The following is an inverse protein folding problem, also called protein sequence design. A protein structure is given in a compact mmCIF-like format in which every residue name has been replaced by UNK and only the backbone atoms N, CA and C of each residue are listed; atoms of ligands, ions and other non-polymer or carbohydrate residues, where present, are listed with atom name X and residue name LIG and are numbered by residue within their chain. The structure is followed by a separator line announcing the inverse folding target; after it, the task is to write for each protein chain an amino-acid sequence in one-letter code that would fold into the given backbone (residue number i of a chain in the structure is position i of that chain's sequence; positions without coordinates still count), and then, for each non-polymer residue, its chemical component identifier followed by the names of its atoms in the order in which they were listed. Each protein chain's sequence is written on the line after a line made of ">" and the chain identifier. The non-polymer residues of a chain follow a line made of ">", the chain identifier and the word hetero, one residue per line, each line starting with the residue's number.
data_IF_895576623855
#
_entry.id   IF_895576623855
#
_cell.length_a   1.000
_cell.length_b   1.000
_cell.length_c   1.000
_cell.angle_alpha   90.00
_cell.angle_beta   90.00
_cell.angle_gamma   90.00
#
_symmetry.space_group_name_H-M   'P 1'
#
loop_
_entity.id
_entity.type
_entity.pdbx_description
1 polymer ?
#
# COMPACT_ATOMS: atom_id res chain seq x y z
N UNK A 1 18.56 -5.11 10.72
CA UNK A 1 17.56 -4.29 10.30
C UNK A 1 17.31 -4.79 9.02
N UNK A 2 16.02 -5.79 9.40
CA UNK A 2 15.52 -6.73 8.54
C UNK A 2 14.12 -6.23 7.96
N UNK A 3 13.59 -6.93 6.55
CA UNK A 3 12.15 -7.50 6.57
C UNK A 3 11.69 -7.32 7.73
N UNK A 4 10.81 -6.89 8.45
CA UNK A 4 9.53 -7.23 9.03
C UNK A 4 8.60 -7.73 8.56
N UNK A 5 7.64 -7.69 7.34
CA UNK A 5 6.37 -7.93 7.04
C UNK A 5 7.02 -8.18 5.32
N UNK A 6 6.07 -8.58 4.93
CA UNK A 6 5.72 -9.47 3.65
C UNK A 6 4.69 -9.66 3.22
N UNK A 7 3.33 -9.10 2.18
CA UNK A 7 2.48 -9.56 1.18
C UNK A 7 2.48 -9.55 -0.10
N UNK A 8 1.84 -10.76 -0.51
CA UNK A 8 1.91 -11.00 -2.27
C UNK A 8 0.84 -10.44 -2.44
N UNK A 9 0.74 -10.19 -3.71
CA UNK A 9 -0.94 -10.34 -4.48
C UNK A 9 -0.56 -11.37 -5.58
N UNK A 10 -1.01 -10.98 -6.74
CA UNK A 10 -1.52 -11.58 -7.86
C UNK A 10 -0.13 -12.24 -8.53
N UNK A 11 0.58 -11.05 -8.82
CA UNK A 11 1.79 -11.17 -9.84
C UNK A 11 2.71 -10.03 -8.94
N UNK A 12 2.84 -9.53 -8.08
CA UNK A 12 3.92 -8.49 -7.19
C UNK A 12 3.80 -9.37 -5.67
N UNK A 13 5.05 -8.49 -4.85
CA UNK A 13 4.72 -8.47 -3.89
C UNK A 13 5.68 -7.46 -3.10
N UNK A 14 5.00 -7.35 -2.01
CA UNK A 14 4.77 -5.71 -1.58
C UNK A 14 5.99 -6.27 0.36
N UNK A 15 7.29 -5.87 0.07
CA UNK A 15 8.08 -6.04 2.00
C UNK A 15 8.10 -4.92 2.58
N UNK A 16 7.92 -4.81 4.05
CA UNK A 16 7.77 -3.73 4.88
C UNK A 16 9.35 -4.03 5.66
N UNK A 17 10.39 -3.05 6.20
CA UNK A 17 11.07 -2.88 7.44
C UNK A 17 10.28 -1.57 8.26
N UNK A 18 10.54 -1.42 9.29
CA UNK A 18 10.39 0.13 10.14
C UNK A 18 10.57 1.33 9.14
N UNK A 19 10.57 1.32 8.24
CA UNK A 19 10.74 2.76 7.87
C UNK A 19 11.04 2.59 6.15
N UNK A 20 10.61 1.65 5.75
CA UNK A 20 11.23 1.32 3.85
C UNK A 20 10.08 0.49 3.57
N UNK A 21 9.24 0.85 2.18
CA UNK A 21 8.48 -0.30 1.80
C UNK A 21 9.24 -0.64 -0.19
N UNK A 22 9.37 -2.09 0.26
CA UNK A 22 10.25 -2.02 -1.21
C UNK A 22 8.59 -3.00 -1.81
N UNK A 23 8.78 -3.07 -3.18
CA UNK A 23 7.89 -3.67 -4.16
C UNK A 23 8.52 -4.05 -5.44
N UNK A 24 7.82 -5.23 -6.06
CA UNK A 24 8.68 -6.27 -7.05
C UNK A 24 7.66 -6.98 -7.60
N UNK A 25 7.75 -7.50 -9.45
CA UNK A 25 6.69 -7.58 -9.73
C UNK A 25 5.99 -7.07 -10.98
N UNK A 26 4.49 -7.70 -11.46
CA UNK A 26 3.74 -6.82 -11.99
C UNK A 26 3.55 -5.60 -11.70
N UNK A 27 3.30 -4.22 -12.62
CA UNK A 27 2.73 -2.80 -12.16
C UNK A 27 2.10 -2.45 -13.57
N UNK A 28 1.39 -3.11 -14.24
CA UNK A 28 0.11 -2.90 -15.19
C UNK A 28 -1.25 -2.10 -14.23
N UNK A 29 -1.11 -1.60 -13.72
CA UNK A 29 -2.52 -1.32 -12.50
C UNK A 29 -1.62 -0.31 -11.71
N UNK A 30 -0.22 -0.08 -11.84
CA UNK A 30 0.10 0.30 -10.34
C UNK A 30 0.06 0.39 -9.52
N UNK A 31 0.48 -1.34 -9.08
CA UNK A 31 0.12 -1.96 -7.95
C UNK A 31 1.63 -2.26 -7.09
N UNK A 32 2.68 -1.57 -7.61
CA UNK A 32 3.79 -1.77 -7.33
C UNK A 32 4.06 -0.16 -6.85
N UNK A 33 3.53 0.98 -7.18
CA UNK A 33 3.25 2.25 -5.90
C UNK A 33 4.23 3.54 -6.81
N UNK A 34 5.09 2.53 -7.51
CA UNK A 34 6.40 3.36 -7.95
C UNK A 34 6.31 4.30 -9.16
N UNK A 35 4.67 4.48 -9.09
CA UNK A 35 4.60 5.67 -10.48
C UNK A 35 4.23 4.99 -11.98
N UNK A 36 4.37 5.61 -13.06
CA UNK A 36 4.52 4.97 -14.73
C UNK A 36 5.94 5.43 -15.21
N UNK A 37 6.32 4.88 -15.97
CA UNK A 37 7.47 5.45 -16.63
C UNK A 37 7.27 4.63 -17.72
N UNK A 38 7.70 4.72 -19.19
CA UNK A 38 8.07 3.03 -20.07
C UNK A 38 8.20 1.96 -19.62
N UNK A 39 9.52 2.02 -18.66
CA UNK A 39 9.64 0.75 -18.21
C UNK A 39 9.43 0.00 -17.16
N UNK A 40 7.96 0.84 -16.63
CA UNK A 40 7.74 0.14 -15.28
C UNK A 40 6.68 -1.16 -15.25
N UNK A 41 6.34 -2.04 -16.61
CA UNK A 41 4.82 -2.67 -16.89
C UNK A 41 5.14 -3.94 -15.60
N UNK A 42 7.08 -3.92 -15.27
CA UNK A 42 7.53 -5.46 -14.05
C UNK A 42 8.69 -4.45 -14.07
N UNK A 43 8.79 -5.04 -12.47
CA UNK A 43 10.23 -4.65 -11.93
C UNK A 43 10.29 -6.03 -11.42
N UNK A 44 11.59 -6.90 -11.95
CA UNK A 44 12.43 -7.96 -11.46
C UNK A 44 13.08 -7.42 -10.39
N UNK A 45 13.35 -6.32 -9.83
CA UNK A 45 14.13 -6.01 -8.54
C UNK A 45 13.19 -5.48 -7.47
N UNK A 46 13.32 -5.53 -6.69
CA UNK A 46 12.84 -4.35 -5.68
C UNK A 46 12.69 -3.28 -5.60
N UNK A 47 11.99 -2.44 -5.18
CA UNK A 47 11.92 -0.79 -6.04
C UNK A 47 11.64 -0.35 -4.55
N UNK A 48 11.88 0.73 -4.69
CA UNK A 48 11.03 1.58 -2.84
C UNK A 48 10.09 2.54 -3.31
N UNK A 49 9.07 1.97 -2.69
CA UNK A 49 7.45 2.98 -2.53
C UNK A 49 7.77 3.83 -1.79
N UNK A 50 7.19 5.20 -2.35
CA UNK A 50 7.26 6.59 -1.32
C UNK A 50 6.45 6.56 -0.74
N UNK A 51 6.17 5.97 0.75
CA UNK A 51 5.01 6.74 1.13
C UNK A 51 4.98 7.91 1.63
N UNK A 52 3.74 9.18 1.32
CA UNK A 52 4.19 10.02 1.21
C UNK A 52 3.52 10.74 3.06
N UNK A 53 4.81 11.51 3.81
CA UNK A 53 4.78 11.20 5.05
C UNK A 53 4.82 12.89 5.17
N UNK A 54 4.43 13.83 5.78
CA UNK A 54 4.54 15.44 5.70
C UNK A 54 4.68 15.75 7.34
N UNK A 55 5.05 14.56 8.29
CA UNK A 55 5.74 14.93 10.10
C UNK A 55 7.33 14.97 9.73
N UNK A 56 7.58 15.77 10.79
CA UNK A 56 8.94 15.48 10.74
C UNK A 56 9.65 14.45 11.70
N UNK A 57 8.82 13.61 12.20
CA UNK A 57 8.56 12.45 12.88
C UNK A 57 8.36 11.34 12.05
N UNK A 58 9.17 10.60 11.29
CA UNK A 58 8.71 9.35 10.39
C UNK A 58 8.10 8.15 11.62
N UNK A 59 6.60 7.94 11.32
CA UNK A 59 6.20 6.61 11.83
C UNK A 59 6.49 5.33 11.04
N UNK A 60 6.05 4.59 12.06
CA UNK A 60 6.91 2.92 11.78
C UNK A 60 5.71 2.52 10.78
N UNK A 61 6.36 1.43 9.22
CA UNK A 61 5.53 0.76 8.68
C UNK A 61 5.29 -0.32 9.88
N UNK A 62 3.83 -0.82 10.16
CA UNK A 62 3.55 -1.93 11.49
C UNK A 62 2.72 -2.87 10.62
N UNK A 63 1.99 -2.63 9.32
CA UNK A 63 1.26 -3.84 8.53
C UNK A 63 1.31 -3.39 7.34
N UNK A 64 0.96 -4.77 6.41
CA UNK A 64 1.05 -4.61 4.96
C UNK A 64 -0.20 -6.04 4.62
N UNK A 65 -0.72 -5.42 3.35
CA UNK A 65 -2.16 -6.25 2.64
C UNK A 65 -1.82 -6.22 1.33
N UNK A 66 -2.03 -7.11 0.50
CA UNK A 66 -1.81 -6.95 -1.21
C UNK A 66 -3.18 -7.62 -1.16
N UNK A 67 -4.04 -6.84 -2.23
CA UNK A 67 -5.31 -7.77 -2.65
C UNK A 67 -4.63 -8.09 -4.20
N UNK A 68 -5.34 -8.27 -5.45
CA UNK A 68 -5.31 -8.66 -6.80
C UNK A 68 -4.25 -7.96 -7.34
N UNK A 69 -4.36 -6.27 -7.47
CA UNK A 69 -3.95 -5.30 -8.26
C UNK A 69 -3.47 -3.88 -7.40
N UNK A 70 -3.78 -4.59 -5.97
CA UNK A 70 -3.24 -2.95 -5.10
C UNK A 70 -3.19 -4.03 -3.63
N UNK A 71 -2.35 -2.63 -3.28
CA UNK A 71 -1.70 -2.68 -1.99
C UNK A 71 -2.08 -1.57 -0.28
N UNK A 72 -2.02 -1.81 0.25
CA UNK A 72 -2.69 -1.30 1.26
C UNK A 72 -1.69 -1.20 3.04
N UNK A 73 -1.27 -0.19 3.36
CA UNK A 73 0.13 -0.28 4.50
C UNK A 73 -0.72 0.61 5.48
N UNK A 74 -0.65 -0.27 7.02
CA UNK A 74 -0.84 0.70 8.33
C UNK A 74 0.76 1.30 8.76
N UNK A 75 1.09 2.76 9.24
CA UNK A 75 2.14 2.96 10.21
C UNK A 75 1.70 3.22 11.59
N UNK A 76 2.50 3.46 12.61
CA UNK A 76 2.34 3.68 13.45
C UNK A 76 1.55 4.49 14.63
N UNK A 77 0.99 5.67 13.77
CA UNK A 77 0.53 6.89 13.92
C UNK A 77 -1.01 6.79 13.57
N UNK A 78 -1.11 5.21 12.85
CA UNK A 78 -2.29 4.94 12.49
C UNK A 78 -3.07 5.63 11.20
N UNK A 79 -2.08 6.08 11.01
CA UNK A 79 -2.31 6.47 8.92
C UNK A 79 -2.17 5.12 7.81
N UNK A 80 -3.06 5.60 7.18
CA UNK A 80 -3.13 4.07 5.98
C UNK A 80 -2.79 5.30 4.83
N UNK A 81 -2.17 4.19 3.78
CA UNK A 81 -1.90 4.37 2.78
C UNK A 81 -2.40 3.45 1.75
N UNK A 82 -3.04 3.28 0.23
CA UNK A 82 -3.08 2.27 -0.76
C UNK A 82 -2.70 2.67 -1.86
N UNK A 83 -2.33 1.81 -2.97
CA UNK A 83 -2.28 1.98 -4.31
C UNK A 83 -2.21 0.51 -5.24
N UNK A 84 -2.13 1.20 -6.38
CA UNK A 84 -2.60 0.22 -7.36
C UNK A 84 -4.19 0.37 -7.90
N UNK A 85 -5.10 -0.80 -8.38
CA UNK A 85 -6.21 -0.92 -8.70
C UNK A 85 -7.22 -0.72 -8.05
N UNK A 86 -8.48 0.19 -8.62
CA UNK A 86 -9.31 0.88 -7.43
C UNK A 86 -10.64 1.06 -8.41
N UNK A 87 -11.09 0.21 -9.13
CA UNK A 87 -12.24 0.19 -10.33
C UNK A 87 -13.72 -0.02 -8.87
N UNK A 88 -12.96 -1.02 -8.45
CA UNK A 88 -14.23 -1.44 -6.97
C UNK A 88 -14.23 -0.94 -6.32
N UNK A 89 -13.49 0.64 -5.66
CA UNK A 89 -12.99 1.34 -4.84
C UNK A 89 -11.97 0.14 -3.43
N UNK A 90 -11.48 -0.41 -3.86
CA UNK A 90 -10.48 -1.28 -3.07
C UNK A 90 -9.36 -0.57 -2.07
N UNK A 91 -9.14 0.89 -2.68
CA UNK A 91 -8.20 1.74 -2.12
C UNK A 91 -8.56 2.11 -1.32
N UNK A 92 -10.19 2.81 -1.08
CA UNK A 92 -10.72 3.35 0.09
C UNK A 92 -10.21 4.90 0.05
N UNK A 93 -10.56 5.49 -0.81
CA UNK A 93 -9.86 7.03 -1.13
C UNK A 93 -11.06 7.96 -1.30
N UNK A 94 -12.06 7.61 -1.43
CA UNK A 94 -13.14 8.44 -2.25
C UNK A 94 -13.27 8.88 -3.45
N UNK A 95 -12.65 8.00 -4.44
CA UNK A 95 -12.49 8.10 -5.39
C UNK A 95 -12.45 6.18 -6.02
N UNK A 96 -12.55 6.03 -7.26
CA UNK A 96 -12.54 4.86 -8.18
C UNK A 96 -11.28 5.21 -9.00
N UNK A 97 -10.98 5.81 -9.40
CA UNK A 97 -9.57 6.47 -9.89
C UNK A 97 -8.06 5.41 -9.38
N UNK A 98 -7.92 4.82 -10.22
CA UNK A 98 -6.59 3.74 -9.71
C UNK A 98 -5.39 5.09 -9.25
N UNK A 99 -4.28 4.32 -7.93
CA UNK A 99 -3.03 5.24 -7.75
C UNK A 99 -2.08 4.36 -8.09
N UNK A 100 -1.52 5.21 -8.75
CA UNK A 100 0.25 4.65 -9.56
C UNK A 100 1.07 5.04 -8.34
N UNK A 101 0.53 6.02 -7.13
CA UNK A 101 1.80 6.55 -6.10
C UNK A 101 0.92 5.89 -4.67
N UNK A 102 1.19 5.51 -3.68
CA UNK A 102 0.29 5.71 -2.10
C UNK A 102 -0.37 6.78 -1.79
N UNK A 103 -1.35 6.81 -1.90
CA UNK A 103 -2.76 7.64 -1.43
C UNK A 103 -3.41 7.57 -0.37
N UNK A 104 -3.41 8.44 0.76
CA UNK A 104 -4.34 7.83 2.18
C UNK A 104 -5.58 7.84 1.75
N UNK A 105 -5.74 7.01 2.91
CA UNK A 105 -7.12 6.17 2.92
C UNK A 105 -7.77 6.93 3.53
N UNK A 106 -9.26 7.24 3.11
CA UNK A 106 -10.21 7.85 4.31
C UNK A 106 -10.80 7.07 4.40
N UNK A 107 -10.66 7.43 6.34
CA UNK A 107 -11.25 6.57 7.49
C UNK A 107 -12.40 7.57 7.66
N UNK A 108 -13.62 6.91 8.23
CA UNK A 108 -14.68 7.49 8.68
C UNK A 108 -14.39 7.67 10.53
N UNK A 109 -13.35 6.47 10.90
CA UNK A 109 -13.52 6.41 12.58
C UNK A 109 -12.97 7.83 12.96
N UNK A 110 -13.61 7.96 14.01
CA UNK A 110 -12.73 9.14 15.44
C UNK A 110 -12.43 8.94 16.87
N UNK A 111 -11.18 9.66 17.07
CA UNK A 111 -10.31 9.41 18.38
C UNK A 111 -10.03 8.24 18.71
N UNK A 112 -10.51 7.37 20.00
CA UNK A 112 -9.25 6.25 19.92
C UNK A 112 -9.99 5.04 18.99
N UNK A 113 -10.56 4.76 18.20
CA UNK A 113 -10.46 3.79 17.02
C UNK A 113 -9.45 4.05 16.04
N UNK A 114 -8.82 2.79 16.36
CA UNK A 114 -7.70 2.80 15.04
C UNK A 114 -7.67 1.20 14.54
N UNK A 115 -7.20 1.20 13.57
CA UNK A 115 -6.91 -0.22 12.73
C UNK A 115 -5.85 -0.88 13.27
N UNK A 116 -5.57 -1.82 13.09
CA UNK A 116 -4.79 -3.08 14.26
C UNK A 116 -4.08 -4.21 13.44
N UNK A 117 -5.77 -4.39 11.92
CA UNK A 117 -4.57 -5.08 11.11
C UNK A 117 -5.26 -4.70 9.55
N UNK A 118 -4.92 -5.27 8.89
CA UNK A 118 -5.18 -4.96 7.35
C UNK A 118 -5.08 -6.57 7.13
N UNK A 119 -6.78 -6.75 5.80
CA UNK A 119 -6.79 -7.84 5.11
C UNK A 119 -6.64 -7.20 3.59
N UNK A 120 -6.69 -7.96 2.63
CA UNK A 120 -6.79 -7.61 1.41
C UNK A 120 -7.52 -9.02 0.73
N UNK A 121 -8.84 -9.04 -0.04
CA UNK A 121 -9.27 -9.89 -1.21
C UNK A 121 -8.35 -9.67 -2.53
N UNK A 122 -9.27 -10.13 -3.23
CA UNK A 122 -9.11 -9.84 -5.09
C UNK A 122 -9.68 -8.64 -4.82
N UNK A 123 -10.51 -8.21 -5.00
CA UNK A 123 -11.04 -6.64 -5.29
C UNK A 123 -11.41 -5.88 -3.81
N UNK A 124 -11.22 -6.26 -2.84
CA UNK A 124 -11.71 -5.48 -1.34
C UNK A 124 -10.98 -5.42 -0.49
N UNK A 125 -10.68 -4.29 0.37
CA UNK A 125 -9.82 -4.48 2.04
C UNK A 125 -10.55 -4.35 3.03
N UNK A 126 -10.29 -5.21 3.96
CA UNK A 126 -10.81 -5.22 5.05
C UNK A 126 -9.31 -4.74 5.94
N UNK A 127 -10.23 -3.37 7.28
CA UNK A 127 -9.74 -3.11 8.57
C UNK A 127 -10.27 -3.47 9.34
N UNK A 128 -9.33 -3.85 10.37
CA UNK A 128 -9.70 -4.77 12.00
C UNK A 128 -9.16 -3.60 12.87
#
# INVERSE_FOLDING_TARGET
>A
CGAEKASCGDCFSVVISAHSVFSFGRNDCGQLGIGYSSHTIVSPTPQVVKIPQQSSIRPKLQDVACGGQHAVVMLSDGSLFAWGRNEEGQLAIGSLEPKLIPSRVETPWRGEERVVQLACGFSHTAFL
#
